data_IF_690548153711
#
_entry.id   IF_690548153711
#
_cell.length_a   1.000
_cell.length_b   1.000
_cell.length_c   1.000
_cell.angle_alpha   90.00
_cell.angle_beta   90.00
_cell.angle_gamma   90.00
#
_symmetry.space_group_name_H-M   'P 1'
#
loop_
_entity.id
_entity.type
_entity.pdbx_description
1 polymer ?
#
# COMPACT_ATOMS: atom_id res chain seq x y z
N UNK A 1 -34.22 7.63 -8.31
CA UNK A 1 -33.71 6.24 -7.48
C UNK A 1 -32.04 6.16 -7.49
N UNK A 2 -30.93 6.93 -8.14
CA UNK A 2 -29.68 6.80 -8.13
C UNK A 2 -28.97 7.50 -7.22
N UNK A 3 -30.08 8.45 -6.57
CA UNK A 3 -29.10 9.00 -5.50
C UNK A 3 -29.05 8.02 -4.20
N UNK A 4 -30.09 7.37 -3.91
CA UNK A 4 -30.52 6.78 -2.73
C UNK A 4 -29.49 5.54 -2.29
N UNK A 5 -28.81 4.90 -3.30
CA UNK A 5 -27.68 4.22 -3.81
C UNK A 5 -26.35 4.94 -3.20
N UNK A 6 -25.96 5.95 -3.85
CA UNK A 6 -24.75 6.99 -3.33
C UNK A 6 -24.39 7.44 -1.85
N UNK A 7 -25.94 7.70 -1.18
CA UNK A 7 -26.08 8.09 0.25
C UNK A 7 -25.90 7.00 1.08
N UNK A 8 -25.84 5.85 0.81
CA UNK A 8 -25.62 4.58 1.26
C UNK A 8 -24.16 4.18 1.42
N UNK A 9 -23.88 4.25 0.47
CA UNK A 9 -22.34 3.81 0.37
C UNK A 9 -21.26 5.05 0.99
N UNK A 10 -21.85 5.88 0.79
CA UNK A 10 -20.91 7.03 1.45
C UNK A 10 -21.31 7.20 2.94
N UNK A 11 -22.46 6.89 3.48
CA UNK A 11 -22.73 6.55 5.39
C UNK A 11 -22.16 4.97 5.45
N UNK A 12 -22.08 4.38 4.86
CA UNK A 12 -21.27 3.22 5.13
C UNK A 12 -19.78 3.32 5.54
N UNK A 13 -19.09 4.11 4.41
CA UNK A 13 -17.96 4.40 4.45
C UNK A 13 -17.41 5.33 5.47
N UNK A 14 -18.34 6.49 6.29
CA UNK A 14 -18.35 7.56 6.78
C UNK A 14 -18.38 6.70 8.83
N UNK A 15 -18.88 5.43 8.06
CA UNK A 15 -19.24 4.40 9.76
C UNK A 15 -18.18 3.31 10.07
N UNK A 16 -17.07 3.51 8.42
CA UNK A 16 -15.94 2.30 8.48
C UNK A 16 -15.41 3.64 9.41
N UNK A 17 -14.66 4.34 8.84
CA UNK A 17 -13.69 5.00 8.72
C UNK A 17 -13.84 5.65 10.36
N UNK A 18 -14.67 5.64 11.15
CA UNK A 18 -14.91 6.36 12.61
C UNK A 18 -15.67 7.76 12.37
N UNK A 19 -15.97 8.98 11.09
CA UNK A 19 -16.46 10.12 10.99
C UNK A 19 -17.67 9.99 11.45
N UNK A 20 -17.72 10.32 13.30
CA UNK A 20 -18.86 10.82 13.73
C UNK A 20 -19.74 12.35 12.80
N UNK A 21 -20.83 11.81 12.40
CA UNK A 21 -21.39 12.80 11.46
C UNK A 21 -22.20 13.72 13.13
N UNK A 22 -21.73 14.48 13.46
CA UNK A 22 -22.58 15.37 14.95
C UNK A 22 -23.75 15.88 14.49
N UNK A 23 -24.97 15.04 15.04
CA UNK A 23 -26.34 15.65 15.42
C UNK A 23 -26.10 17.09 15.99
N UNK A 24 -25.94 18.22 14.74
CA UNK A 24 -26.31 19.35 15.21
C UNK A 24 -27.78 20.08 15.02
N UNK A 25 -28.74 19.89 15.98
CA UNK A 25 -30.23 20.42 16.25
C UNK A 25 -30.38 21.17 14.43
N UNK A 26 -31.09 20.49 13.55
CA UNK A 26 -31.82 20.67 12.74
C UNK A 26 -32.66 21.86 13.00
N UNK A 27 -32.13 23.57 13.15
CA UNK A 27 -33.22 24.59 12.71
C UNK A 27 -33.71 24.48 10.92
N UNK A 28 -35.30 24.44 11.16
CA UNK A 28 -36.06 24.39 10.35
C UNK A 28 -35.89 25.60 9.37
N UNK A 29 -35.40 25.02 8.36
CA UNK A 29 -35.18 26.05 6.69
C UNK A 29 -35.18 24.99 5.78
N UNK A 30 -36.13 24.99 4.98
CA UNK A 30 -36.18 24.36 3.03
C UNK A 30 -35.00 24.35 2.70
N UNK A 31 -34.22 23.68 2.39
CA UNK A 31 -33.35 22.99 1.36
C UNK A 31 -32.41 22.04 1.46
N UNK A 32 -32.94 20.71 0.96
CA UNK A 32 -32.23 19.49 1.76
C UNK A 32 -30.99 19.35 0.84
N UNK A 33 -30.07 19.53 0.58
CA UNK A 33 -29.56 19.57 -0.67
C UNK A 33 -27.65 19.75 0.12
N UNK A 34 -27.87 20.46 0.86
CA UNK A 34 -26.79 21.18 1.57
C UNK A 34 -25.94 20.24 2.64
N UNK A 35 -26.03 19.35 3.28
CA UNK A 35 -24.71 18.38 3.83
C UNK A 35 -24.27 17.60 3.68
N UNK A 36 -24.45 16.95 2.34
CA UNK A 36 -23.82 16.06 1.81
C UNK A 36 -22.51 16.65 1.18
N UNK A 37 -22.68 17.88 0.43
CA UNK A 37 -21.87 18.72 -0.24
C UNK A 37 -20.41 19.71 0.56
N UNK A 38 -21.31 19.46 1.76
CA UNK A 38 -20.55 20.61 2.93
C UNK A 38 -19.36 19.11 3.60
N UNK A 39 -19.94 17.81 3.39
CA UNK A 39 -18.71 17.34 4.00
C UNK A 39 -17.55 16.67 2.82
N UNK A 40 -17.76 16.84 1.83
CA UNK A 40 -17.09 16.81 0.72
C UNK A 40 -16.08 18.12 0.81
N UNK A 41 -16.63 19.15 0.61
CA UNK A 41 -15.72 20.53 0.88
C UNK A 41 -14.76 20.28 2.02
N UNK A 42 -14.87 19.59 2.98
CA UNK A 42 -14.25 20.13 4.30
C UNK A 42 -12.79 18.50 3.90
N UNK A 43 -13.25 17.54 3.04
CA UNK A 43 -11.86 16.36 3.24
C UNK A 43 -11.02 17.33 2.16
N UNK A 44 -10.12 17.91 2.89
CA UNK A 44 -8.91 18.21 2.28
C UNK A 44 -7.58 17.60 1.94
N UNK A 45 -8.51 16.57 0.51
CA UNK A 45 -7.62 15.23 0.10
C UNK A 45 -6.95 15.85 -0.78
N UNK A 46 -5.80 16.00 -0.16
CA UNK A 46 -4.36 16.41 -1.39
C UNK A 46 -3.60 15.25 -1.73
N UNK A 47 -4.59 14.81 -2.74
CA UNK A 47 -3.16 13.59 -3.37
C UNK A 47 -2.25 14.49 -4.31
N UNK A 48 -0.76 14.66 -3.67
CA UNK A 48 0.37 15.11 -3.97
C UNK A 48 0.82 14.51 -5.28
N UNK A 49 0.67 14.93 -6.45
CA UNK A 49 1.76 14.31 -7.69
C UNK A 49 2.74 14.95 -7.80
N UNK A 50 4.25 13.96 -7.76
CA UNK A 50 5.21 14.31 -8.25
C UNK A 50 6.08 13.51 -9.40
N UNK A 51 6.14 14.70 -10.33
CA UNK A 51 7.00 14.01 -11.94
C UNK A 51 8.43 14.14 -11.85
N UNK A 52 9.04 12.81 -11.70
CA UNK A 52 10.47 12.89 -11.79
C UNK A 52 11.06 12.34 -13.51
N UNK A 53 12.35 12.83 -13.96
CA UNK A 53 12.63 12.63 -14.79
C UNK A 53 13.81 11.55 -14.62
N UNK A 54 13.90 11.19 -13.99
CA UNK A 54 14.83 9.64 -13.99
C UNK A 54 14.04 8.19 -12.87
N UNK A 55 14.39 7.16 -12.71
CA UNK A 55 14.17 6.06 -11.80
C UNK A 55 14.68 6.19 -10.90
N UNK A 56 15.81 7.36 -10.81
CA UNK A 56 16.95 7.38 -9.41
C UNK A 56 16.55 8.58 -8.93
N UNK A 57 16.12 9.94 -9.34
CA UNK A 57 15.37 10.72 -9.13
C UNK A 57 13.82 10.45 -7.92
N UNK A 58 13.54 9.66 -8.71
CA UNK A 58 12.17 8.98 -8.03
C UNK A 58 12.14 8.10 -6.46
N UNK A 59 13.67 7.77 -6.87
CA UNK A 59 14.16 6.46 -5.78
C UNK A 59 14.52 7.44 -5.06
N UNK A 60 15.22 8.58 -5.05
CA UNK A 60 16.13 9.38 -3.94
C UNK A 60 14.54 10.37 -2.98
N UNK A 61 13.79 10.66 -3.78
CA UNK A 61 12.97 11.38 -3.46
C UNK A 61 11.84 10.55 -2.69
N UNK A 62 11.24 9.07 -3.12
CA UNK A 62 10.81 8.03 -2.29
C UNK A 62 11.87 7.70 -0.56
N UNK A 63 13.23 7.56 -0.95
CA UNK A 63 14.17 7.55 0.13
C UNK A 63 13.81 8.55 0.99
N UNK A 64 13.87 9.57 0.45
CA UNK A 64 14.07 10.91 0.82
C UNK A 64 12.55 11.11 2.21
N UNK A 65 11.57 10.81 1.64
CA UNK A 65 9.91 10.49 2.09
C UNK A 65 10.03 9.68 3.35
N UNK A 66 10.52 8.64 2.89
CA UNK A 66 10.49 6.93 4.03
C UNK A 66 11.89 8.17 5.33
N UNK A 67 12.52 8.57 4.12
CA UNK A 67 13.80 8.85 5.72
C UNK A 67 13.26 9.94 6.47
N UNK A 68 12.69 11.13 6.11
CA UNK A 68 12.07 11.77 6.63
C UNK A 68 10.70 11.11 8.30
N UNK A 69 10.23 10.27 7.70
CA UNK A 69 9.46 9.34 8.41
C UNK A 69 10.27 8.63 9.65
N UNK A 70 11.14 8.08 9.14
CA UNK A 70 11.95 7.42 10.39
C UNK A 70 12.79 8.81 11.24
N UNK A 71 13.35 10.01 10.92
CA UNK A 71 13.70 10.90 11.56
C UNK A 71 12.68 11.59 12.68
N UNK A 72 11.45 11.45 12.12
CA UNK A 72 10.45 12.37 12.65
C UNK A 72 10.04 11.68 13.89
N UNK A 73 9.74 9.98 13.80
CA UNK A 73 9.33 9.21 14.74
C UNK A 73 10.44 7.58 14.27
N UNK A 74 11.28 7.82 15.23
CA UNK A 74 12.79 6.67 14.79
C UNK A 74 11.62 5.17 15.18
N UNK A 75 10.61 5.19 15.90
CA UNK A 75 10.04 3.85 16.04
C UNK A 75 8.61 3.89 15.33
N UNK A 76 8.85 4.67 14.23
CA UNK A 76 7.63 4.23 13.31
C UNK A 76 7.51 2.84 13.05
N UNK A 77 6.65 2.61 12.26
CA UNK A 77 5.63 1.63 11.53
C UNK A 77 5.78 1.88 10.10
N UNK A 78 6.61 1.00 9.38
CA UNK A 78 6.53 1.73 7.55
C UNK A 78 5.89 -0.05 7.50
N UNK A 79 5.00 0.84 6.33
CA UNK A 79 4.77 -0.24 5.72
C UNK A 79 5.33 -0.29 3.99
N UNK A 80 5.92 -1.60 3.74
CA UNK A 80 7.03 -2.03 2.41
C UNK A 80 6.08 -2.82 1.75
N UNK A 81 6.90 -2.65 0.28
CA UNK A 81 5.96 -3.51 -0.99
C UNK A 81 8.17 -4.03 -1.42
N UNK A 82 8.14 -5.30 -2.43
CA UNK A 82 9.04 -5.81 -3.02
C UNK A 82 8.49 -5.33 -4.65
N UNK A 83 9.21 -5.96 -5.19
CA UNK A 83 9.08 -5.85 -6.65
C UNK A 83 10.22 -4.65 -7.14
N UNK A 84 10.65 -4.39 -8.75
CA UNK A 84 11.59 -3.75 -9.29
C UNK A 84 11.46 -2.15 -8.87
N UNK A 85 10.33 -1.43 -8.81
CA UNK A 85 9.92 -0.53 -8.58
C UNK A 85 10.97 0.03 -7.27
N UNK A 86 10.96 -0.38 -6.07
CA UNK A 86 11.09 -0.12 -4.69
C UNK A 86 12.65 -0.16 -4.61
N UNK A 87 13.55 -0.91 -5.51
CA UNK A 87 14.83 -1.28 -5.21
C UNK A 87 16.11 -0.19 -4.84
N UNK A 88 15.95 0.96 -5.63
CA UNK A 88 16.71 2.32 -5.79
C UNK A 88 16.07 3.08 -4.73
N UNK A 89 15.06 2.82 -4.24
CA UNK A 89 14.51 3.39 -2.86
C UNK A 89 15.14 2.87 -1.48
N UNK A 90 15.15 1.37 -1.77
CA UNK A 90 15.84 0.62 -0.73
C UNK A 90 17.87 1.05 -0.47
N UNK A 91 18.16 0.84 -1.54
CA UNK A 91 19.77 1.19 -2.06
C UNK A 91 19.89 2.63 -1.33
N UNK A 92 18.87 3.67 -1.45
CA UNK A 92 18.94 4.86 -0.87
C UNK A 92 19.27 5.28 0.64
N UNK A 93 18.51 4.31 0.71
CA UNK A 93 17.76 4.40 2.76
C UNK A 93 19.09 3.85 2.94
N UNK A 94 19.55 2.57 2.53
CA UNK A 94 20.63 1.62 2.77
C UNK A 94 21.98 2.52 2.70
N UNK A 95 22.27 3.54 1.85
CA UNK A 95 23.25 4.62 1.98
C UNK A 95 22.81 5.71 2.69
N UNK A 96 21.92 6.22 2.94
CA UNK A 96 21.62 7.21 4.22
C UNK A 96 22.31 6.38 5.64
N UNK A 97 21.69 4.95 5.70
CA UNK A 97 21.87 4.77 7.15
C UNK A 97 23.61 4.65 7.04
N UNK A 98 24.62 3.94 6.05
CA UNK A 98 25.87 4.50 5.83
C UNK A 98 26.83 5.29 6.12
N UNK A 99 25.86 6.34 5.86
CA UNK A 99 26.66 7.94 6.11
C UNK A 99 26.10 8.63 7.11
N UNK A 100 25.27 7.56 8.20
CA UNK A 100 24.89 7.72 9.63
C UNK A 100 23.99 8.87 9.75
N UNK A 101 23.19 9.23 8.59
CA UNK A 101 21.86 10.10 8.92
C UNK A 101 20.99 9.49 8.89
N UNK A 102 20.49 7.82 9.36
CA UNK A 102 19.22 6.86 9.30
C UNK A 102 20.11 6.33 10.43
N UNK A 103 18.84 5.78 11.52
CA UNK A 103 18.91 4.96 12.46
C UNK A 103 17.70 4.46 12.53
N UNK A 104 17.58 2.76 11.91
CA UNK A 104 17.00 2.07 11.99
C UNK A 104 16.73 1.17 13.21
N UNK A 105 16.69 1.32 14.07
CA UNK A 105 17.09 0.15 15.39
C UNK A 105 15.89 0.31 15.93
N UNK A 106 14.76 1.38 16.08
CA UNK A 106 13.53 1.18 16.56
C UNK A 106 12.58 1.29 15.64
N UNK A 107 12.85 1.35 14.47
CA UNK A 107 11.84 0.99 13.27
C UNK A 107 11.15 -0.78 13.29
N UNK A 108 9.80 -0.69 13.01
CA UNK A 108 9.41 -1.67 12.73
C UNK A 108 8.62 -1.42 11.27
N UNK A 109 9.01 -3.13 10.59
CA UNK A 109 8.09 -2.95 9.21
C UNK A 109 7.01 -4.20 8.91
N UNK A 110 6.15 -4.00 8.36
CA UNK A 110 5.19 -4.86 8.12
C UNK A 110 5.07 -4.76 6.28
N UNK A 111 5.64 -5.71 5.46
CA UNK A 111 5.14 -6.39 4.13
C UNK A 111 3.78 -5.95 3.81
N UNK A 112 3.12 -5.66 2.47
CA UNK A 112 2.35 -6.53 1.60
C UNK A 112 1.26 -7.29 1.47
N UNK A 113 2.78 -7.99 1.36
CA UNK A 113 2.05 -9.63 0.74
C UNK A 113 3.50 -10.45 0.83
N UNK A 114 3.19 -11.60 0.93
CA UNK A 114 4.11 -12.68 0.46
C UNK A 114 3.48 -13.78 -0.30
N UNK A 115 4.31 -14.58 -0.99
CA UNK A 115 3.81 -16.11 -1.56
C UNK A 115 3.58 -17.08 -1.11
N UNK A 116 2.46 -17.70 -1.06
CA UNK A 116 2.31 -19.13 -0.51
C UNK A 116 3.03 -20.12 -0.86
N UNK A 117 3.57 -20.81 -0.12
CA UNK A 117 4.46 -22.14 -0.36
C UNK A 117 5.91 -21.45 -0.51
N UNK A 118 6.51 -20.91 -0.32
CA UNK A 118 7.92 -20.61 -0.50
C UNK A 118 8.30 -20.35 0.57
N UNK A 119 8.94 -20.67 1.55
CA UNK A 119 10.55 -20.95 2.24
C UNK A 119 11.02 -19.52 2.54
N UNK A 120 10.81 -18.82 3.75
CA UNK A 120 11.60 -17.48 3.59
C UNK A 120 13.45 -17.45 2.96
N UNK A 121 13.67 -18.77 2.99
CA UNK A 121 15.00 -18.60 2.34
C UNK A 121 15.48 -18.79 0.82
N UNK A 122 13.92 -18.96 0.60
CA UNK A 122 13.75 -19.13 -1.37
C UNK A 122 14.19 -17.75 -1.82
N UNK A 123 15.12 -17.53 -2.17
CA UNK A 123 15.54 -16.70 -3.57
C UNK A 123 14.14 -15.75 -4.13
N UNK A 124 13.23 -16.33 -4.37
CA UNK A 124 11.91 -15.63 -4.68
C UNK A 124 10.72 -14.87 -3.70
N UNK A 125 11.06 -15.52 -2.38
CA UNK A 125 9.92 -15.19 -1.67
C UNK A 125 10.45 -13.51 -1.53
N UNK A 126 9.16 -12.73 -0.53
CA UNK A 126 9.27 -11.13 -0.59
C UNK A 126 10.47 -11.43 0.89
N UNK A 127 10.13 -12.38 1.59
CA UNK A 127 10.81 -12.02 2.85
C UNK A 127 12.36 -11.95 2.22
N UNK A 128 13.17 -12.96 1.46
CA UNK A 128 14.49 -12.90 0.78
C UNK A 128 14.51 -11.55 0.12
N UNK A 129 13.98 -11.04 -0.39
CA UNK A 129 13.88 -10.00 -1.40
C UNK A 129 13.97 -9.39 -0.10
N UNK A 130 13.48 -8.77 0.80
CA UNK A 130 13.44 -7.47 1.66
C UNK A 130 14.68 -7.70 2.47
N UNK A 131 15.20 -9.21 3.10
CA UNK A 131 16.38 -8.99 3.88
C UNK A 131 17.57 -8.54 2.91
N UNK A 132 17.81 -9.20 1.09
CA UNK A 132 18.42 -8.52 0.16
C UNK A 132 18.68 -7.16 -0.10
N UNK A 133 17.50 -6.76 -0.29
CA UNK A 133 17.39 -4.82 -0.68
C UNK A 133 18.01 -4.22 0.45
N UNK A 134 17.64 -4.76 1.88
CA UNK A 134 17.13 -3.76 3.03
C UNK A 134 17.55 -3.78 4.87
N UNK A 135 16.87 -5.39 4.55
CA UNK A 135 17.06 -5.58 6.14
C UNK A 135 18.74 -5.89 6.77
N UNK A 136 19.16 -6.49 5.57
CA UNK A 136 20.96 -7.14 6.17
C UNK A 136 21.56 -6.05 5.47
N UNK A 137 21.02 -4.94 5.94
CA UNK A 137 22.37 -3.44 4.94
C UNK A 137 22.03 -2.54 6.32
N UNK A 138 20.90 -2.53 6.97
CA UNK A 138 20.97 -1.42 8.58
C UNK A 138 20.58 -2.36 9.55
N UNK A 139 20.64 -1.22 10.48
CA UNK A 139 20.87 -1.76 12.08
C UNK A 139 19.18 -1.84 12.59
N UNK A 140 18.64 -2.52 11.60
CA UNK A 140 16.99 -2.78 12.34
C UNK A 140 17.06 -4.08 12.73
N UNK A 141 16.67 -4.30 14.18
CA UNK A 141 16.17 -6.00 14.73
C UNK A 141 15.55 -6.48 13.83
N UNK A 142 15.98 -7.73 13.35
CA UNK A 142 15.03 -8.52 12.35
C UNK A 142 14.01 -9.21 13.01
N UNK A 143 13.74 -8.93 14.41
CA UNK A 143 12.17 -9.50 15.25
C UNK A 143 11.47 -8.30 15.01
N UNK A 144 11.50 -6.98 14.63
CA UNK A 144 11.03 -5.92 13.97
C UNK A 144 11.07 -6.19 12.62
N UNK A 145 10.85 -6.79 11.73
CA UNK A 145 10.47 -7.17 10.24
C UNK A 145 9.78 -8.50 10.45
N UNK A 146 8.70 -7.62 9.86
CA UNK A 146 7.32 -8.63 9.73
C UNK A 146 7.16 -8.59 8.12
N UNK A 147 6.91 -10.25 7.37
CA UNK A 147 6.03 -10.39 6.67
C UNK A 147 4.89 -11.83 6.65
N UNK A 148 3.69 -11.65 5.78
CA UNK A 148 2.96 -12.41 6.32
C UNK A 148 3.68 -13.79 5.79
N UNK A 149 2.90 -14.96 7.00
CA UNK A 149 4.03 -15.91 6.84
C UNK A 149 3.23 -17.01 6.00
N UNK A 150 3.97 -17.32 4.63
CA UNK A 150 3.40 -18.04 3.47
C UNK A 150 3.24 -19.46 3.75
N UNK A 151 3.99 -19.60 4.83
CA UNK A 151 4.19 -21.30 4.70
C UNK A 151 3.12 -22.09 5.91
N UNK A 152 2.05 -20.67 6.95
CA UNK A 152 1.52 -20.95 7.66
C UNK A 152 0.67 -22.66 7.10
N UNK A 153 0.11 -23.42 8.09
CA UNK A 153 -0.48 -24.43 8.09
C UNK A 153 -1.83 -23.84 7.74
N UNK A 154 -2.41 -23.10 7.98
CA UNK A 154 -3.76 -22.53 7.57
C UNK A 154 -3.83 -20.84 7.46
N UNK A 155 -3.88 -20.75 5.94
CA UNK A 155 -3.10 -19.30 5.38
C UNK A 155 -4.54 -18.05 5.59
N UNK A 156 -6.04 -18.94 6.31
CA UNK A 156 -6.71 -18.07 6.55
C UNK A 156 -6.63 -17.02 8.33
N UNK A 157 -6.19 -18.34 8.83
CA UNK A 157 -5.68 -17.84 10.32
C UNK A 157 -4.88 -17.00 10.12
N UNK A 158 -3.81 -17.25 9.38
CA UNK A 158 -2.46 -16.22 8.98
C UNK A 158 -3.06 -14.79 8.60
N UNK A 159 -3.91 -14.91 7.85
CA UNK A 159 -4.50 -13.45 7.40
C UNK A 159 -5.39 -12.80 8.69
N UNK A 160 -5.91 -13.37 9.30
CA UNK A 160 -6.46 -12.98 10.03
C UNK A 160 -5.44 -12.62 11.56
N UNK A 161 -4.45 -13.05 12.14
CA UNK A 161 -3.03 -12.86 12.79
C UNK A 161 -2.20 -12.03 12.27
N UNK A 162 -2.45 -11.85 11.02
CA UNK A 162 -1.39 -10.75 10.27
C UNK A 162 -2.30 -9.47 10.21
N UNK A 163 -3.34 -9.30 10.26
CA UNK A 163 -4.38 -8.04 10.30
C UNK A 163 -3.87 -7.46 11.68
N UNK A 164 -4.40 -8.46 12.45
CA UNK A 164 -4.35 -8.37 13.88
C UNK A 164 -2.99 -7.74 14.64
N UNK A 165 -2.20 -8.44 14.00
CA UNK A 165 -0.89 -8.22 14.51
C UNK A 165 -0.75 -6.33 14.06
N UNK A 166 -1.11 -5.99 12.74
CA UNK A 166 -0.52 -4.75 12.55
C UNK A 166 -1.91 -3.87 12.89
N UNK A 167 -2.91 -4.05 13.12
CA UNK A 167 -3.33 -3.43 14.15
C UNK A 167 -2.82 -3.17 15.64
N UNK A 168 -2.29 -4.26 16.23
CA UNK A 168 -1.63 -4.08 17.62
C UNK A 168 -0.39 -2.97 17.83
N UNK A 169 0.56 -3.20 16.50
CA UNK A 169 1.77 -2.01 16.19
C UNK A 169 1.09 -0.49 16.75
N UNK A 170 -0.38 -0.36 16.22
CA UNK A 170 -1.27 0.95 15.97
C UNK A 170 -1.28 0.97 14.74
N UNK A 171 -1.27 0.26 13.84
CA UNK A 171 -1.53 0.74 12.38
C UNK A 171 0.03 1.38 11.81
N UNK A 172 0.15 1.38 10.31
CA UNK A 172 1.07 1.93 9.67
C UNK A 172 1.38 2.95 9.64
N UNK A 173 2.63 3.56 9.84
CA UNK A 173 2.56 5.50 9.75
C UNK A 173 2.64 6.04 8.41
N UNK A 174 3.62 5.29 7.53
CA UNK A 174 3.70 5.57 5.77
C UNK A 174 3.54 4.00 5.65
N UNK A 175 3.11 4.17 4.14
CA UNK A 175 2.78 2.29 3.23
C UNK A 175 3.26 2.72 1.94
N UNK A 176 4.29 2.34 1.92
CA UNK A 176 5.00 2.19 -0.06
C UNK A 176 4.31 0.94 -0.74
N UNK A 177 4.23 1.77 -1.55
CA UNK A 177 3.38 1.14 -2.78
C UNK A 177 3.54 1.29 -4.22
N UNK A 178 3.88 0.00 -5.03
CA UNK A 178 3.98 0.08 -6.58
C UNK A 178 2.32 0.15 -6.92
N UNK A 179 2.46 -0.24 -8.14
CA UNK A 179 1.17 -0.03 -9.06
C UNK A 179 0.70 -0.99 -10.07
N UNK A 180 0.30 -2.21 -10.16
CA UNK A 180 0.54 -2.90 -11.55
C UNK A 180 -0.33 -2.11 -12.84
N UNK A 181 -0.26 -2.66 -13.94
CA UNK A 181 -0.23 -1.92 -14.89
C UNK A 181 -2.10 -2.30 -15.09
N UNK A 182 -2.81 -3.21 -14.45
CA UNK A 182 -4.42 -3.09 -14.01
C UNK A 182 -4.89 -2.08 -13.18
N UNK A 183 -3.83 -1.63 -12.40
CA UNK A 183 -4.51 -0.84 -11.14
C UNK A 183 -4.15 -1.20 -9.99
N UNK A 184 -3.82 -2.63 -9.69
CA UNK A 184 -3.78 -2.62 -8.41
C UNK A 184 -2.11 -2.80 -7.81
N UNK A 185 -3.06 -2.77 -5.99
CA UNK A 185 -2.12 -2.38 -5.07
C UNK A 185 -1.86 -3.48 -4.35
N UNK A 186 -0.57 -3.66 -3.82
CA UNK A 186 -0.35 -5.69 -3.12
C UNK A 186 -1.02 -6.20 -4.67
N UNK A 187 -1.54 -7.65 -4.11
CA UNK A 187 -2.29 -8.62 -4.73
C UNK A 187 -3.79 -7.98 -4.94
N UNK A 188 -4.30 -6.77 -5.10
CA UNK A 188 -5.35 -6.65 -4.88
C UNK A 188 -6.06 -6.33 -6.38
N UNK A 189 -5.94 -7.57 -7.43
CA UNK A 189 -6.86 -7.83 -8.41
C UNK A 189 -7.72 -6.80 -8.76
N UNK A 190 -8.45 -6.33 -10.05
CA UNK A 190 -9.65 -5.69 -10.47
C UNK A 190 -10.97 -7.01 -9.78
N UNK A 191 -12.03 -6.49 -9.43
CA UNK A 191 -12.78 -6.78 -8.33
C UNK A 191 -14.28 -6.42 -8.81
N UNK A 192 -15.06 -6.48 -8.39
CA UNK A 192 -16.25 -5.97 -8.18
C UNK A 192 -16.37 -5.66 -6.76
N UNK A 193 -15.66 -5.55 -5.77
CA UNK A 193 -15.72 -4.86 -4.14
C UNK A 193 -13.75 -4.91 -4.47
N UNK A 194 -13.87 -3.55 -2.58
CA UNK A 194 -12.77 -3.44 -2.23
C UNK A 194 -12.73 -4.43 -1.26
N UNK A 195 -11.84 -5.13 -1.31
CA UNK A 195 -11.23 -6.14 -0.06
C UNK A 195 -10.76 -5.74 1.55
N UNK A 196 -11.46 -6.08 2.32
CA UNK A 196 -11.12 -4.89 3.90
C UNK A 196 -10.18 -5.07 4.33
N UNK A 197 -9.52 -6.39 4.26
CA UNK A 197 -8.12 -6.71 5.30
C UNK A 197 -7.53 -7.88 4.75
N UNK A 198 -6.38 -7.78 4.83
CA UNK A 198 -5.79 -9.61 4.97
C UNK A 198 -6.17 -10.00 4.45
N UNK A 199 -5.95 -10.80 3.23
CA UNK A 199 -6.93 -12.04 2.76
C UNK A 199 -5.65 -12.59 1.58
N UNK A 200 -6.11 -14.33 1.55
CA UNK A 200 -5.21 -14.94 1.06
C UNK A 200 -6.15 -14.60 -0.71
N UNK A 201 -5.34 -14.95 -1.77
CA UNK A 201 -5.81 -14.34 -2.90
C UNK A 201 -5.16 -15.93 -4.19
N UNK A 202 -5.82 -16.04 -5.32
CA UNK A 202 -5.04 -16.83 -6.24
C UNK A 202 -5.10 -15.90 -7.16
N UNK A 203 -3.31 -16.08 -7.52
CA UNK A 203 -2.85 -15.62 -8.51
C UNK A 203 -3.74 -15.27 -9.89
N UNK A 204 -3.47 -13.97 -10.63
CA UNK A 204 -3.85 -14.59 -12.19
C UNK A 204 -2.97 -15.04 -13.00
N UNK A 205 -3.28 -15.25 -14.27
CA UNK A 205 -2.42 -15.93 -14.71
C UNK A 205 -1.70 -15.01 -15.50
N UNK A 206 -1.68 -13.64 -15.57
CA UNK A 206 -1.23 -12.62 -15.89
C UNK A 206 -0.19 -11.92 -15.19
N UNK A 207 -0.27 -12.36 -13.61
CA UNK A 207 0.69 -12.24 -12.57
C UNK A 207 1.58 -13.53 -12.75
N UNK A 208 1.26 -14.58 -12.86
CA UNK A 208 1.86 -15.91 -13.27
C UNK A 208 2.51 -15.78 -14.46
N UNK A 209 2.12 -15.62 -15.31
CA UNK A 209 3.64 -15.07 -16.35
C UNK A 209 4.33 -14.09 -16.54
N UNK A 210 4.13 -13.26 -15.47
CA UNK A 210 4.45 -12.26 -15.56
C UNK A 210 6.25 -12.41 -14.16
N UNK A 211 5.39 -13.30 -13.19
CA UNK A 211 6.80 -13.73 -12.49
C UNK A 211 7.24 -14.94 -12.77
N UNK A 212 6.81 -15.47 -13.57
CA UNK A 212 7.50 -17.14 -14.29
C UNK A 212 9.12 -16.59 -14.62
N UNK A 213 9.33 -15.36 -15.05
CA UNK A 213 10.74 -14.98 -15.18
C UNK A 213 11.43 -15.37 -14.02
N UNK A 214 11.18 -15.39 -12.57
CA UNK A 214 11.87 -15.44 -11.68
C UNK A 214 11.93 -16.62 -11.37
N UNK A 215 11.44 -17.94 -11.69
CA UNK A 215 11.46 -19.14 -11.25
C UNK A 215 12.14 -19.70 -12.61
N UNK A 216 12.48 -20.89 -12.11
CA UNK A 216 13.42 -21.88 -13.11
C UNK A 216 12.73 -22.41 -14.14
N UNK A 217 11.27 -22.89 -13.46
CA UNK A 217 10.46 -23.50 -14.21
C UNK A 217 8.89 -22.38 -13.87
N UNK A 218 8.00 -22.74 -14.83
CA UNK A 218 6.72 -22.04 -14.68
C UNK A 218 5.98 -22.55 -13.67
N UNK A 219 5.80 -24.48 -13.36
CA UNK A 219 5.25 -24.70 -12.34
C UNK A 219 5.67 -24.79 -10.70
N UNK A 220 6.92 -24.14 -11.07
CA UNK A 220 7.43 -23.86 -9.63
C UNK A 220 6.68 -22.10 -9.08
N UNK A 221 5.96 -21.60 -10.11
CA UNK A 221 5.55 -20.39 -9.47
C UNK A 221 4.60 -20.36 -8.75
N UNK A 222 4.51 -19.77 -7.24
CA UNK A 222 2.82 -20.08 -6.49
C UNK A 222 1.82 -19.39 -7.71
N UNK A 223 0.62 -19.73 -6.69
CA UNK A 223 -0.69 -19.90 -7.13
C UNK A 223 -1.61 -19.03 -6.44
N UNK A 224 -0.99 -18.65 -5.20
CA UNK A 224 -1.45 -18.18 -4.19
C UNK A 224 -0.37 -17.34 -3.72
N UNK A 225 -0.93 -16.13 -2.86
CA UNK A 225 -0.52 -15.25 -1.92
C UNK A 225 -1.17 -15.04 -0.99
N UNK A 226 -0.77 -14.26 0.22
CA UNK A 226 -1.35 -13.56 1.62
C UNK A 226 -1.05 -12.00 0.60
N UNK A 227 -2.08 -10.90 1.30
CA UNK A 227 -1.66 -9.75 0.45
C UNK A 227 -3.03 -8.95 1.58
N UNK A 228 -2.19 -7.68 1.97
CA UNK A 228 -2.85 -6.68 2.85
C UNK A 228 -4.34 -6.37 1.76
N UNK A 229 -5.42 -6.53 2.25
CA UNK A 229 -6.14 -5.66 1.91
C UNK A 229 -6.46 -4.52 1.57
N UNK A 230 -7.03 -3.96 0.60
CA UNK A 230 -7.64 -2.36 0.65
C UNK A 230 -7.64 -1.54 2.02
N UNK A 231 -8.48 -2.45 2.58
CA UNK A 231 -8.59 -1.34 3.83
C UNK A 231 -8.17 -1.19 4.90
N UNK A 232 -6.90 -2.20 4.78
CA UNK A 232 -5.68 -2.07 5.72
C UNK A 232 -4.82 -1.53 5.53
N UNK A 233 -4.33 -1.11 3.45
CA UNK A 233 -3.79 -0.54 3.31
C UNK A 233 -4.23 1.28 3.52
N UNK A 234 -5.31 1.34 3.60
CA UNK A 234 -6.63 2.63 3.72
C UNK A 234 -6.00 3.04 4.81
N UNK A 235 -6.09 2.51 5.82
CA UNK A 235 -5.67 2.47 7.44
C UNK A 235 -4.24 3.67 7.88
N UNK A 236 -3.48 3.17 6.89
CA UNK A 236 -2.10 3.50 6.67
C UNK A 236 -2.28 5.39 7.07
N UNK A 237 -1.47 6.16 7.96
CA UNK A 237 -1.31 7.29 7.81
C UNK A 237 -0.64 8.29 6.80
N UNK A 238 -0.13 7.84 6.18
CA UNK A 238 0.38 8.32 4.82
C UNK A 238 0.40 7.07 4.07
N UNK A 239 0.24 7.60 2.85
CA UNK A 239 0.50 6.24 1.51
C UNK A 239 1.80 7.24 0.80
N UNK A 240 2.56 6.62 0.32
CA UNK A 240 3.67 7.20 -0.56
C UNK A 240 3.50 5.73 -2.21
N UNK A 241 3.05 6.08 -2.85
CA UNK A 241 2.95 5.19 -4.54
C UNK A 241 3.90 5.47 -5.45
N UNK A 242 4.88 4.68 -6.10
CA UNK A 242 5.75 4.70 -6.70
C UNK A 242 5.72 4.29 -8.19
N UNK A 243 5.86 4.90 -9.30
CA UNK A 243 5.64 4.23 -10.44
C UNK A 243 6.51 4.44 -11.24
N UNK A 244 6.74 3.65 -12.20
CA UNK A 244 7.69 3.78 -13.50
C UNK A 244 7.43 4.38 -14.68
N UNK A 245 7.49 4.78 -16.15
CA UNK A 245 7.13 5.44 -16.96
C UNK A 245 6.04 4.71 -17.80
N UNK A 246 6.08 3.65 -17.78
CA UNK A 246 5.15 2.44 -18.28
C UNK A 246 3.83 2.28 -17.22
N UNK A 247 4.00 2.61 -16.27
CA UNK A 247 2.54 2.87 -15.25
C UNK A 247 1.60 4.16 -15.56
N UNK A 248 2.28 5.30 -16.46
CA UNK A 248 1.62 6.37 -16.40
C UNK A 248 0.37 6.69 -16.67
N UNK A 249 -0.18 5.80 -17.65
CA UNK A 249 -2.10 6.02 -18.26
C UNK A 249 -2.48 5.42 -17.27
N UNK A 250 -1.79 4.28 -16.51
CA UNK A 250 -2.81 3.46 -15.29
C UNK A 250 -2.60 4.37 -14.09
N UNK A 251 -1.34 4.80 -13.71
CA UNK A 251 -1.57 6.34 -12.71
C UNK A 251 -2.62 7.46 -12.92
N UNK A 252 -2.84 7.94 -14.06
CA UNK A 252 -3.12 8.66 -14.47
C UNK A 252 -5.09 8.39 -14.19
N UNK A 253 -5.42 6.61 -14.63
CA UNK A 253 -6.64 6.50 -14.65
C UNK A 253 -6.97 6.65 -12.92
N UNK A 254 -6.10 5.74 -11.95
CA UNK A 254 -6.03 5.73 -10.70
C UNK A 254 -6.29 7.23 -9.88
N UNK A 255 -5.31 8.08 -10.58
CA UNK A 255 -5.78 9.56 -10.08
C UNK A 255 -6.27 10.23 -9.72
N UNK A 256 -7.21 10.17 -11.37
CA UNK A 256 -7.86 11.34 -12.00
C UNK A 256 -9.61 10.31 -12.19
N UNK A 257 -9.60 9.12 -12.31
CA UNK A 257 -10.79 8.55 -13.15
C UNK A 257 -11.53 8.06 -11.84
N UNK A 258 -12.64 7.12 -11.98
CA UNK A 258 -13.55 6.87 -11.08
C UNK A 258 -13.05 6.19 -10.07
N UNK A 259 -13.49 6.31 -8.84
CA UNK A 259 -13.07 5.44 -7.77
C UNK A 259 -13.89 4.39 -7.68
N UNK A 260 -12.98 3.35 -8.17
CA UNK A 260 -14.01 1.46 -8.68
C UNK A 260 -13.15 0.37 -8.45
N UNK A 261 -13.33 -0.38 -7.68
CA UNK A 261 -12.75 -1.78 -7.80
C UNK A 261 -12.16 -2.57 -8.97
N UNK A 262 -12.31 -1.67 -10.18
CA UNK A 262 -11.85 -2.28 -11.26
C UNK A 262 -10.60 -1.58 -11.69
N UNK A 263 -10.16 -0.50 -11.08
CA UNK A 263 -8.99 0.20 -10.94
C UNK A 263 -8.37 0.17 -8.87
N UNK A 264 -8.46 -0.95 -8.75
CA UNK A 264 -8.01 -0.84 -6.83
C UNK A 264 -7.21 0.44 -6.64
N UNK A 265 -5.96 0.96 -7.11
CA UNK A 265 -5.35 1.80 -6.55
C UNK A 265 -6.19 3.34 -6.83
N UNK A 266 -7.02 3.15 -7.60
CA UNK A 266 -8.49 4.70 -7.76
C UNK A 266 -8.48 4.67 -6.43
N UNK A 267 -9.15 4.06 -5.19
CA UNK A 267 -9.60 3.98 -3.70
C UNK A 267 -8.54 5.24 -3.34
N UNK A 268 -7.19 5.28 -3.79
CA UNK A 268 -6.20 6.24 -3.18
C UNK A 268 -6.58 7.28 -3.28
N UNK A 269 -7.51 8.32 -4.29
CA UNK A 269 -7.99 9.20 -4.37
C UNK A 269 -9.40 9.41 -2.96
N UNK A 270 -9.60 8.99 -2.12
CA UNK A 270 -10.07 9.32 -0.55
C UNK A 270 -9.46 8.81 0.22
N UNK A 271 -8.19 9.05 0.28
CA UNK A 271 -7.21 8.84 1.72
C UNK A 271 -6.75 10.24 1.86
N UNK A 272 -6.65 10.46 3.18
CA UNK A 272 -6.14 11.82 3.58
C UNK A 272 -4.69 12.50 2.90
N UNK A 273 -3.83 11.68 2.87
CA UNK A 273 -2.36 11.44 2.64
C UNK A 273 -2.09 10.91 1.66
N UNK A 274 -1.69 11.39 0.52
CA UNK A 274 -1.10 10.59 -0.75
C UNK A 274 -0.21 11.65 -1.49
N UNK A 275 0.62 10.72 -1.37
CA UNK A 275 2.42 11.12 -2.70
C UNK A 275 2.87 10.12 -3.37
N UNK A 276 2.27 10.10 -4.83
CA UNK A 276 2.39 9.37 -5.80
C UNK A 276 3.99 10.08 -7.06
N UNK A 277 4.78 9.24 -7.03
CA UNK A 277 6.12 9.94 -7.68
C UNK A 277 6.00 9.01 -9.11
N UNK A 278 5.82 9.66 -10.16
CA UNK A 278 5.62 9.12 -11.25
C UNK A 278 7.40 9.23 -12.12
N UNK A 279 7.96 8.50 -12.59
CA UNK A 279 9.14 8.42 -12.70
C UNK A 279 8.85 8.96 -14.71
N UNK A 280 9.55 9.33 -15.39
CA UNK A 280 9.25 9.78 -16.97
C UNK A 280 10.26 8.79 -17.80
N UNK A 281 11.56 8.25 -17.15
CA UNK A 281 12.03 7.32 -17.50
C UNK A 281 12.61 6.54 -16.78
N UNK A 282 13.14 5.02 -17.52
CA UNK A 282 13.25 4.18 -16.92
C UNK A 282 14.68 4.09 -15.54
#
# INVERSE_FOLDING_TARGET
>A
EPFRGFLRECLYFCKFYGIVVGRNSLGKNAHGIRPALYCIERMNIQMRIVKTKTYEEMSAIAAGIIGGQVLLKPNCVLGLATGSSPIGTYKDLVKSYEDGILDFSEVRTVNLDEYCGLDDANPNSYRYFMNDNLFDHVNIDKANTHVPNGHADDLEEEAVRYESFIQSLGGIDLQLLGIGHNGHIGFNEPTDSFPATVHTVQLTESTINANSRLFERREDVPTQAITMGIGTIMKAKKILLIAGPDKAEIVEKACFGKVTPKVPASVLQLHPDVTVILSAEK
#
